data_IF_837465004721
#
_entry.id   IF_837465004721
#
_cell.length_a   1.000
_cell.length_b   1.000
_cell.length_c   1.000
_cell.angle_alpha   90.00
_cell.angle_beta   90.00
_cell.angle_gamma   90.00
#
_symmetry.space_group_name_H-M   'P 1'
#
loop_
_entity.id
_entity.type
_entity.pdbx_description
1 polymer ?
2 non-polymer ?
3 non-polymer ?
4 non-polymer ?
5 non-polymer ?
6 non-polymer ?
7 water ?
#
# COMPACT_ATOMS: atom_id res chain seq x y z
N UNK A 2 8.77 -19.97 -0.62
CA UNK A 2 8.43 -19.11 -1.80
C UNK A 2 7.42 -18.02 -1.46
N UNK A 3 7.85 -16.77 -1.63
CA UNK A 3 6.94 -15.68 -1.50
C UNK A 3 6.01 -15.72 -2.67
N UNK A 4 6.50 -16.21 -3.81
CA UNK A 4 5.64 -16.29 -4.96
C UNK A 4 4.49 -17.21 -4.57
N UNK A 5 4.78 -18.28 -3.81
CA UNK A 5 3.70 -19.18 -3.42
C UNK A 5 2.67 -18.48 -2.55
N UNK A 6 3.09 -17.75 -1.52
CA UNK A 6 2.13 -17.03 -0.69
C UNK A 6 1.41 -15.92 -1.47
N UNK A 7 2.09 -15.23 -2.38
CA UNK A 7 1.43 -14.22 -3.17
C UNK A 7 0.29 -14.79 -3.98
N UNK A 8 0.50 -15.94 -4.60
CA UNK A 8 -0.51 -16.62 -5.41
C UNK A 8 -1.66 -17.19 -4.59
N UNK A 9 -1.30 -17.76 -3.44
CA UNK A 9 -2.27 -18.51 -2.63
C UNK A 9 -3.12 -17.65 -1.72
N UNK A 10 -2.65 -16.45 -1.41
CA UNK A 10 -3.37 -15.57 -0.50
C UNK A 10 -4.79 -15.29 -0.99
N UNK A 11 -5.76 -15.37 -0.08
CA UNK A 11 -7.15 -14.98 -0.33
C UNK A 11 -7.65 -14.12 0.80
N UNK A 12 -8.66 -13.31 0.53
CA UNK A 12 -9.44 -12.68 1.59
C UNK A 12 -10.29 -13.77 2.28
N UNK A 13 -10.05 -13.95 3.58
CA UNK A 13 -10.72 -14.99 4.36
C UNK A 13 -11.74 -14.37 5.31
N UNK A 14 -12.97 -14.89 5.24
CA UNK A 14 -14.09 -14.31 5.95
C UNK A 14 -14.80 -15.33 6.85
N UNK A 15 -14.24 -16.52 6.94
CA UNK A 15 -14.72 -17.58 7.86
C UNK A 15 -13.49 -18.11 8.53
N UNK A 16 -13.52 -18.14 9.86
CA UNK A 16 -12.40 -18.55 10.66
C UNK A 16 -12.71 -19.69 11.63
N UNK A 17 -11.66 -20.43 12.02
CA UNK A 17 -11.77 -21.36 13.14
C UNK A 17 -11.84 -20.56 14.44
N UNK A 18 -12.62 -21.02 15.39
CA UNK A 18 -12.82 -20.24 16.62
C UNK A 18 -11.57 -20.18 17.53
N UNK A 19 -10.43 -20.67 17.07
CA UNK A 19 -9.25 -20.95 17.87
C UNK A 19 -8.43 -19.68 18.11
N UNK A 20 -7.91 -19.54 19.32
CA UNK A 20 -7.14 -18.34 19.68
C UNK A 20 -5.82 -18.30 18.90
N UNK A 21 -5.36 -17.08 18.67
CA UNK A 21 -4.07 -16.85 18.04
C UNK A 21 -3.13 -16.36 19.13
N UNK A 22 -1.95 -16.94 19.19
CA UNK A 22 -1.02 -16.58 20.24
C UNK A 22 -0.46 -15.18 19.99
N UNK A 23 -0.05 -14.52 21.06
CA UNK A 23 0.63 -13.25 21.01
C UNK A 23 1.86 -13.34 20.08
N UNK A 24 2.57 -14.47 20.16
CA UNK A 24 3.79 -14.66 19.38
C UNK A 24 3.53 -14.70 17.86
N UNK A 25 2.42 -15.31 17.47
CA UNK A 25 2.04 -15.34 16.08
C UNK A 25 1.73 -13.90 15.60
N UNK A 26 1.01 -13.15 16.42
CA UNK A 26 0.68 -11.78 16.11
C UNK A 26 1.94 -10.95 15.98
N UNK A 27 2.88 -11.16 16.89
CA UNK A 27 4.21 -10.51 16.87
C UNK A 27 4.91 -10.73 15.52
N UNK A 28 4.92 -11.98 15.08
CA UNK A 28 5.59 -12.35 13.84
C UNK A 28 4.95 -11.60 12.66
N UNK A 29 3.63 -11.49 12.66
CA UNK A 29 2.90 -10.83 11.57
C UNK A 29 3.22 -9.32 11.58
N UNK A 30 3.17 -8.70 12.76
CA UNK A 30 3.48 -7.27 12.83
C UNK A 30 4.92 -6.99 12.43
N UNK A 31 5.85 -7.83 12.87
CA UNK A 31 7.25 -7.60 12.54
C UNK A 31 7.51 -7.73 11.01
N UNK A 32 6.66 -8.46 10.25
CA UNK A 32 6.74 -8.43 8.79
C UNK A 32 6.25 -7.10 8.26
N UNK A 33 5.20 -6.56 8.87
CA UNK A 33 4.73 -5.24 8.48
C UNK A 33 5.81 -4.18 8.67
N UNK A 34 6.47 -4.26 9.82
CA UNK A 34 7.56 -3.33 10.17
C UNK A 34 8.67 -3.29 9.15
N UNK A 35 8.90 -4.43 8.49
CA UNK A 35 9.92 -4.54 7.47
C UNK A 35 9.53 -4.02 6.10
N UNK A 36 8.30 -3.54 5.95
CA UNK A 36 7.94 -2.91 4.70
C UNK A 36 8.82 -1.71 4.41
N UNK A 37 8.96 -1.38 3.13
CA UNK A 37 9.57 -0.10 2.76
C UNK A 37 8.60 1.03 3.08
N UNK A 38 9.11 2.27 3.19
CA UNK A 38 8.24 3.43 3.34
C UNK A 38 8.95 4.66 2.82
N UNK A 39 8.17 5.60 2.32
CA UNK A 39 8.71 6.86 1.86
C UNK A 39 9.52 7.52 2.96
N UNK A 40 10.77 7.87 2.63
CA UNK A 40 11.74 8.46 3.56
C UNK A 40 12.00 7.64 4.81
N UNK A 41 11.72 6.34 4.73
CA UNK A 41 11.79 5.45 5.87
C UNK A 41 11.03 6.01 7.07
N UNK A 42 9.92 6.68 6.82
CA UNK A 42 9.12 7.31 7.87
C UNK A 42 8.33 6.32 8.72
N UNK A 43 8.10 5.12 8.17
CA UNK A 43 7.44 4.05 8.94
C UNK A 43 6.19 4.56 9.67
N UNK A 44 5.21 5.07 8.91
CA UNK A 44 4.09 5.80 9.53
C UNK A 44 3.00 4.92 10.17
N UNK A 45 3.12 3.62 9.95
CA UNK A 45 2.16 2.66 10.50
C UNK A 45 2.20 2.54 12.00
N UNK A 46 1.02 2.45 12.62
CA UNK A 46 0.93 2.09 14.05
C UNK A 46 -0.21 1.09 14.15
N UNK A 47 -0.12 0.20 15.11
CA UNK A 47 -1.00 -0.94 15.21
C UNK A 47 -1.67 -0.97 16.59
N UNK A 48 -2.97 -1.28 16.61
CA UNK A 48 -3.69 -1.51 17.86
C UNK A 48 -4.32 -2.88 17.73
N UNK A 49 -3.83 -3.82 18.55
CA UNK A 49 -4.30 -5.20 18.54
C UNK A 49 -5.52 -5.29 19.45
N UNK A 50 -6.65 -5.67 18.86
CA UNK A 50 -7.94 -5.82 19.56
C UNK A 50 -8.12 -7.34 19.81
N UNK A 51 -8.06 -7.68 21.07
CA UNK A 51 -8.32 -9.06 21.53
C UNK A 51 -9.71 -9.17 22.13
N UNK A 52 -10.01 -10.37 22.63
CA UNK A 52 -11.29 -10.65 23.26
C UNK A 52 -11.60 -9.62 24.34
N UNK A 53 -10.58 -9.15 25.04
CA UNK A 53 -10.74 -8.11 26.06
C UNK A 53 -11.71 -7.00 25.63
N UNK A 54 -11.53 -6.48 24.42
CA UNK A 54 -12.14 -5.22 24.00
C UNK A 54 -12.97 -5.30 22.72
N UNK A 55 -13.09 -6.52 22.18
CA UNK A 55 -13.79 -6.73 20.94
C UNK A 55 -15.21 -6.18 20.97
N UNK A 56 -15.96 -6.44 22.03
CA UNK A 56 -17.36 -6.06 22.02
C UNK A 56 -17.51 -4.54 21.96
N UNK A 57 -16.67 -3.87 22.71
CA UNK A 57 -16.67 -2.42 22.76
C UNK A 57 -16.34 -1.81 21.38
N UNK A 58 -15.34 -2.40 20.73
CA UNK A 58 -14.94 -2.11 19.32
C UNK A 58 -16.13 -2.19 18.40
N UNK A 59 -16.79 -3.34 18.48
CA UNK A 59 -17.89 -3.63 17.57
C UNK A 59 -19.05 -2.67 17.78
N UNK A 60 -19.26 -2.28 19.02
CA UNK A 60 -20.33 -1.30 19.35
C UNK A 60 -20.05 0.03 18.69
N UNK A 61 -18.80 0.46 18.73
CA UNK A 61 -18.43 1.72 18.09
C UNK A 61 -18.62 1.64 16.59
N UNK A 62 -18.21 0.53 15.99
CA UNK A 62 -18.41 0.27 14.56
C UNK A 62 -19.86 0.38 14.18
N UNK A 63 -20.68 -0.35 14.93
CA UNK A 63 -22.10 -0.40 14.67
C UNK A 63 -22.77 0.96 14.81
N UNK A 64 -22.35 1.74 15.78
CA UNK A 64 -22.85 3.12 15.96
C UNK A 64 -22.54 3.98 14.74
N UNK A 65 -21.32 3.86 14.22
CA UNK A 65 -21.01 4.60 13.03
C UNK A 65 -21.84 4.20 11.83
N UNK A 66 -22.03 2.89 11.64
CA UNK A 66 -22.80 2.41 10.51
C UNK A 66 -24.26 2.90 10.65
N UNK A 67 -24.78 2.87 11.86
CA UNK A 67 -26.17 3.36 12.10
C UNK A 67 -26.26 4.85 11.78
N UNK A 68 -25.23 5.59 12.14
CA UNK A 68 -25.19 7.03 11.85
C UNK A 68 -25.21 7.25 10.36
N UNK A 69 -24.48 6.40 9.60
CA UNK A 69 -24.53 6.45 8.15
C UNK A 69 -25.92 6.14 7.62
N UNK A 70 -26.54 5.09 8.15
CA UNK A 70 -27.91 4.69 7.74
C UNK A 70 -28.86 5.87 7.94
N UNK A 71 -28.70 6.57 9.06
CA UNK A 71 -29.51 7.77 9.39
C UNK A 71 -29.16 9.02 8.59
N UNK A 72 -28.19 8.93 7.67
CA UNK A 72 -27.78 10.05 6.79
C UNK A 72 -27.07 11.15 7.58
N UNK A 73 -26.39 10.77 8.65
CA UNK A 73 -25.57 11.67 9.45
C UNK A 73 -24.11 11.27 9.36
N UNK A 74 -23.77 10.59 8.27
CA UNK A 74 -22.45 10.00 8.09
C UNK A 74 -21.57 10.73 7.09
N UNK A 75 -20.55 10.04 6.61
CA UNK A 75 -19.55 10.64 5.74
C UNK A 75 -19.51 10.11 4.32
N UNK A 76 -20.24 9.03 4.02
CA UNK A 76 -20.18 8.41 2.71
C UNK A 76 -21.57 8.29 2.05
N UNK A 77 -22.26 9.43 1.83
CA UNK A 77 -23.62 9.37 1.27
C UNK A 77 -23.70 8.77 -0.13
N UNK A 78 -22.62 8.78 -0.89
CA UNK A 78 -22.53 8.16 -2.20
C UNK A 78 -22.28 6.66 -2.19
N UNK A 79 -22.19 6.07 -1.00
CA UNK A 79 -21.87 4.65 -0.83
C UNK A 79 -22.87 3.90 0.01
N UNK A 80 -24.13 4.35 0.01
CA UNK A 80 -25.17 3.66 0.78
C UNK A 80 -25.33 2.21 0.34
N UNK A 81 -25.06 1.92 -0.92
CA UNK A 81 -25.16 0.54 -1.42
C UNK A 81 -24.16 -0.42 -0.78
N UNK A 82 -23.15 0.14 -0.11
CA UNK A 82 -22.09 -0.63 0.53
C UNK A 82 -22.25 -0.80 2.02
N UNK A 83 -23.34 -0.26 2.59
CA UNK A 83 -23.62 -0.40 4.01
C UNK A 83 -23.89 -1.87 4.37
N UNK A 84 -24.61 -2.59 3.52
CA UNK A 84 -24.87 -4.02 3.78
C UNK A 84 -23.54 -4.77 3.94
N UNK A 85 -22.60 -4.47 3.04
CA UNK A 85 -21.25 -5.08 3.13
C UNK A 85 -20.54 -4.73 4.43
N UNK A 86 -20.67 -3.48 4.86
CA UNK A 86 -20.10 -3.09 6.15
C UNK A 86 -20.68 -3.86 7.32
N UNK A 87 -21.99 -4.10 7.30
CA UNK A 87 -22.59 -4.91 8.33
C UNK A 87 -22.10 -6.34 8.32
N UNK A 88 -21.85 -6.88 7.12
CA UNK A 88 -21.25 -8.21 7.00
C UNK A 88 -19.82 -8.20 7.58
N UNK A 89 -19.06 -7.15 7.29
CA UNK A 89 -17.71 -7.07 7.85
C UNK A 89 -17.72 -7.03 9.36
N UNK A 90 -18.68 -6.34 9.97
CA UNK A 90 -18.76 -6.30 11.41
C UNK A 90 -18.91 -7.73 11.95
N UNK A 91 -19.76 -8.52 11.31
CA UNK A 91 -19.98 -9.92 11.71
C UNK A 91 -18.69 -10.72 11.61
N UNK A 92 -17.95 -10.49 10.53
CA UNK A 92 -16.67 -11.18 10.34
C UNK A 92 -15.71 -10.80 11.45
N UNK A 93 -15.62 -9.52 11.77
CA UNK A 93 -14.75 -9.05 12.85
C UNK A 93 -15.18 -9.66 14.20
N UNK A 94 -16.48 -9.81 14.41
CA UNK A 94 -16.97 -10.39 15.66
C UNK A 94 -16.52 -11.84 15.80
N UNK A 95 -16.51 -12.56 14.69
CA UNK A 95 -16.07 -13.94 14.74
C UNK A 95 -14.56 -14.18 14.69
N UNK A 96 -13.83 -13.30 14.02
CA UNK A 96 -12.40 -13.49 13.88
C UNK A 96 -11.76 -13.45 15.22
N UNK A 97 -10.79 -14.34 15.47
CA UNK A 97 -10.16 -14.24 16.77
C UNK A 97 -9.40 -12.97 17.11
N UNK A 98 -8.82 -12.30 16.12
CA UNK A 98 -8.00 -11.11 16.33
C UNK A 98 -8.34 -10.09 15.26
N UNK A 99 -8.40 -8.82 15.61
CA UNK A 99 -8.44 -7.74 14.62
C UNK A 99 -7.39 -6.73 15.03
N UNK A 100 -6.58 -6.29 14.07
CA UNK A 100 -5.57 -5.28 14.31
C UNK A 100 -5.97 -4.03 13.54
N UNK A 101 -6.07 -2.91 14.26
CA UNK A 101 -6.27 -1.63 13.58
C UNK A 101 -4.94 -1.05 13.15
N UNK A 102 -4.92 -0.50 11.95
CA UNK A 102 -3.72 0.12 11.38
C UNK A 102 -3.98 1.62 11.26
N UNK A 103 -3.08 2.39 11.86
CA UNK A 103 -3.16 3.83 11.88
C UNK A 103 -1.97 4.44 11.14
N UNK A 104 -2.12 5.68 10.72
CA UNK A 104 -1.06 6.45 10.06
C UNK A 104 -0.75 7.63 10.96
N UNK A 105 0.39 7.57 11.66
CA UNK A 105 0.78 8.64 12.59
C UNK A 105 1.02 9.99 11.89
N UNK A 106 1.22 9.95 10.58
CA UNK A 106 1.48 11.14 9.79
C UNK A 106 0.25 11.61 9.01
N UNK A 107 -0.90 10.99 9.28
CA UNK A 107 -2.07 11.24 8.47
C UNK A 107 -2.84 12.46 8.84
N UNK A 108 -3.34 13.16 7.81
CA UNK A 108 -4.26 14.26 8.07
C UNK A 108 -5.70 13.80 7.96
N UNK A 109 -6.58 14.47 8.69
CA UNK A 109 -7.95 14.07 8.72
C UNK A 109 -8.60 13.96 7.36
N UNK A 110 -9.34 12.89 7.10
CA UNK A 110 -10.23 12.82 5.95
C UNK A 110 -11.24 13.98 5.80
N UNK A 111 -11.49 14.72 6.88
CA UNK A 111 -12.45 15.82 6.88
C UNK A 111 -11.87 17.11 6.40
N UNK A 112 -10.56 17.18 6.30
CA UNK A 112 -9.84 18.40 5.91
C UNK A 112 -9.49 18.40 4.46
N UNK A 113 -9.46 19.60 3.88
CA UNK A 113 -9.05 19.79 2.48
C UNK A 113 -7.54 19.95 2.41
N UNK A 114 -6.94 19.41 1.35
CA UNK A 114 -5.51 19.25 1.28
C UNK A 114 -4.93 19.94 0.04
N UNK A 115 -3.78 20.55 0.22
CA UNK A 115 -2.98 21.07 -0.88
C UNK A 115 -2.44 19.91 -1.70
N UNK A 116 -1.99 20.21 -2.92
CA UNK A 116 -1.30 19.15 -3.67
C UNK A 116 -0.16 18.49 -2.91
N UNK A 117 0.67 19.28 -2.22
CA UNK A 117 1.78 18.73 -1.45
C UNK A 117 1.26 17.80 -0.37
N UNK A 118 0.20 18.20 0.33
CA UNK A 118 -0.40 17.37 1.35
C UNK A 118 -0.90 16.06 0.77
N UNK A 119 -1.51 16.14 -0.40
CA UNK A 119 -1.98 14.95 -1.09
C UNK A 119 -0.84 14.00 -1.40
N UNK A 120 0.26 14.54 -1.91
CA UNK A 120 1.39 13.69 -2.24
C UNK A 120 1.95 12.98 -0.99
N UNK A 121 2.05 13.69 0.14
CA UNK A 121 2.48 13.04 1.38
C UNK A 121 1.50 11.93 1.78
N UNK A 122 0.21 12.19 1.69
CA UNK A 122 -0.79 11.15 1.99
C UNK A 122 -0.59 9.95 1.07
N UNK A 123 -0.42 10.22 -0.22
CA UNK A 123 -0.29 9.15 -1.21
C UNK A 123 0.91 8.28 -0.91
N UNK A 124 2.03 8.94 -0.61
CA UNK A 124 3.26 8.22 -0.29
C UNK A 124 3.12 7.40 0.99
N UNK A 125 2.57 8.01 2.03
CA UNK A 125 2.42 7.31 3.28
C UNK A 125 1.40 6.18 3.17
N UNK A 126 0.31 6.41 2.42
CA UNK A 126 -0.73 5.38 2.31
C UNK A 126 -0.22 4.16 1.56
N UNK A 127 0.52 4.38 0.49
CA UNK A 127 1.16 3.28 -0.26
C UNK A 127 2.06 2.46 0.62
N UNK A 128 2.85 3.17 1.42
CA UNK A 128 3.77 2.56 2.36
C UNK A 128 3.01 1.66 3.33
N UNK A 129 1.92 2.17 3.89
CA UNK A 129 1.13 1.37 4.80
C UNK A 129 0.52 0.17 4.09
N UNK A 130 0.11 0.34 2.84
CA UNK A 130 -0.33 -0.83 2.11
C UNK A 130 0.75 -1.89 1.98
N UNK A 131 1.99 -1.48 1.77
CA UNK A 131 3.08 -2.46 1.77
C UNK A 131 3.16 -3.23 3.09
N UNK A 132 3.03 -2.50 4.20
CA UNK A 132 3.05 -3.15 5.50
C UNK A 132 1.93 -4.14 5.66
N UNK A 133 0.71 -3.72 5.33
CA UNK A 133 -0.43 -4.62 5.54
C UNK A 133 -0.34 -5.83 4.60
N UNK A 134 0.18 -5.62 3.39
CA UNK A 134 0.39 -6.75 2.48
C UNK A 134 1.43 -7.69 3.06
N UNK A 135 2.52 -7.17 3.61
CA UNK A 135 3.51 -8.04 4.27
C UNK A 135 2.83 -8.87 5.37
N UNK A 136 1.98 -8.24 6.16
CA UNK A 136 1.28 -8.93 7.24
C UNK A 136 0.40 -10.03 6.68
N UNK A 137 -0.30 -9.71 5.60
CA UNK A 137 -1.20 -10.65 4.96
C UNK A 137 -0.44 -11.89 4.46
N UNK A 138 0.66 -11.63 3.80
CA UNK A 138 1.48 -12.70 3.25
C UNK A 138 2.09 -13.56 4.35
N UNK A 139 2.50 -12.92 5.44
CA UNK A 139 3.06 -13.65 6.56
C UNK A 139 2.02 -14.51 7.25
N UNK A 140 0.80 -14.00 7.36
CA UNK A 140 -0.31 -14.83 7.87
C UNK A 140 -0.46 -16.10 7.03
N UNK A 141 -0.42 -15.95 5.70
CA UNK A 141 -0.53 -17.13 4.83
C UNK A 141 0.61 -18.12 5.14
N UNK A 142 1.85 -17.61 5.25
CA UNK A 142 3.00 -18.46 5.52
C UNK A 142 2.86 -19.24 6.82
N UNK A 143 2.21 -18.63 7.80
CA UNK A 143 1.98 -19.23 9.10
C UNK A 143 0.75 -20.15 9.15
N UNK A 144 0.02 -20.28 8.06
CA UNK A 144 -1.17 -21.13 8.04
C UNK A 144 -2.41 -20.41 8.47
N UNK A 145 -2.31 -19.11 8.67
CA UNK A 145 -3.49 -18.28 8.95
C UNK A 145 -4.11 -17.70 7.68
N UNK A 146 -5.31 -17.13 7.84
CA UNK A 146 -5.91 -16.27 6.83
C UNK A 146 -6.13 -14.90 7.44
N UNK A 147 -6.45 -13.97 6.58
CA UNK A 147 -6.75 -12.61 7.01
C UNK A 147 -7.73 -11.93 6.06
N UNK A 148 -8.28 -10.84 6.56
CA UNK A 148 -9.13 -9.97 5.78
C UNK A 148 -8.71 -8.54 6.03
N UNK A 149 -8.38 -7.85 4.93
CA UNK A 149 -8.05 -6.43 4.94
C UNK A 149 -9.36 -5.69 4.92
N UNK A 150 -9.52 -4.68 5.78
CA UNK A 150 -10.83 -4.04 5.95
C UNK A 150 -10.77 -2.51 5.88
N UNK A 151 -11.46 -1.92 4.91
CA UNK A 151 -11.73 -0.48 4.91
C UNK A 151 -13.19 -0.15 5.19
N UNK A 152 -14.04 -1.16 5.44
CA UNK A 152 -15.40 -0.86 5.88
C UNK A 152 -15.45 -0.09 7.21
N UNK A 153 -14.35 -0.12 7.97
CA UNK A 153 -14.18 0.76 9.12
C UNK A 153 -14.39 2.23 8.81
N UNK A 154 -14.27 2.64 7.55
CA UNK A 154 -14.49 4.04 7.22
C UNK A 154 -15.94 4.47 7.44
N UNK A 155 -16.87 3.52 7.48
CA UNK A 155 -18.25 3.83 7.83
C UNK A 155 -18.42 4.15 9.31
N UNK A 156 -17.37 4.01 10.10
CA UNK A 156 -17.39 4.40 11.52
C UNK A 156 -16.11 5.14 11.87
N UNK A 157 -15.64 5.94 10.93
CA UNK A 157 -14.34 6.58 11.08
C UNK A 157 -14.20 7.36 12.39
N UNK A 158 -15.10 8.30 12.61
CA UNK A 158 -15.01 9.16 13.78
C UNK A 158 -15.23 8.40 15.06
N UNK A 159 -16.17 7.47 14.99
CA UNK A 159 -16.52 6.70 16.16
C UNK A 159 -15.38 5.79 16.59
N UNK A 160 -14.70 5.17 15.62
CA UNK A 160 -13.57 4.30 15.96
C UNK A 160 -12.34 5.09 16.39
N UNK A 161 -12.11 6.26 15.79
CA UNK A 161 -11.01 7.10 16.25
C UNK A 161 -11.23 7.56 17.70
N UNK A 162 -12.48 7.88 18.06
CA UNK A 162 -12.82 8.24 19.43
C UNK A 162 -12.60 7.03 20.34
N UNK A 163 -13.09 5.86 19.89
CA UNK A 163 -12.97 4.62 20.69
C UNK A 163 -11.49 4.29 20.96
N UNK A 164 -10.68 4.38 19.93
CA UNK A 164 -9.25 4.17 20.05
C UNK A 164 -8.54 5.25 20.84
N UNK A 165 -9.21 6.40 21.01
CA UNK A 165 -8.64 7.58 21.64
C UNK A 165 -7.28 7.91 21.04
N UNK A 166 -7.27 7.98 19.71
CA UNK A 166 -6.05 8.21 18.99
C UNK A 166 -6.00 9.58 18.35
N UNK A 167 -4.83 10.17 18.23
CA UNK A 167 -4.67 11.38 17.43
C UNK A 167 -4.18 11.07 16.02
N UNK A 168 -4.05 9.78 15.71
CA UNK A 168 -3.61 9.37 14.38
C UNK A 168 -4.77 9.10 13.44
N UNK A 169 -4.46 9.01 12.16
CA UNK A 169 -5.44 8.73 11.12
C UNK A 169 -5.72 7.24 11.06
N UNK A 170 -6.98 6.85 11.05
CA UNK A 170 -7.35 5.46 10.91
C UNK A 170 -7.23 5.05 9.44
N UNK A 171 -6.49 3.99 9.13
CA UNK A 171 -6.29 3.58 7.75
C UNK A 171 -7.10 2.32 7.38
N UNK A 172 -7.12 1.35 8.28
CA UNK A 172 -7.68 0.03 7.98
C UNK A 172 -7.74 -0.80 9.24
N UNK A 173 -8.40 -1.94 9.12
CA UNK A 173 -8.24 -3.02 10.06
C UNK A 173 -7.84 -4.25 9.30
N UNK A 174 -7.25 -5.21 10.00
CA UNK A 174 -7.03 -6.54 9.44
C UNK A 174 -7.47 -7.58 10.46
N UNK A 175 -8.41 -8.44 10.05
CA UNK A 175 -8.86 -9.55 10.91
C UNK A 175 -8.06 -10.78 10.53
N UNK A 176 -7.77 -11.59 11.53
CA UNK A 176 -6.85 -12.72 11.38
C UNK A 176 -7.35 -13.92 12.15
N UNK A 177 -7.01 -15.10 11.66
CA UNK A 177 -7.31 -16.34 12.35
C UNK A 177 -6.98 -17.52 11.48
N UNK A 178 -7.13 -18.72 12.02
CA UNK A 178 -6.98 -19.90 11.15
C UNK A 178 -8.21 -19.96 10.26
N UNK A 179 -7.99 -20.28 8.97
CA UNK A 179 -9.09 -20.20 8.03
C UNK A 179 -10.09 -21.35 8.15
N UNK A 180 -11.35 -21.06 7.86
CA UNK A 180 -12.39 -22.11 7.79
C UNK A 180 -13.06 -22.06 6.42
N UNK A 181 -12.31 -21.63 5.41
CA UNK A 181 -12.71 -21.72 4.01
C UNK A 181 -11.44 -21.65 3.18
N UNK A 182 -11.54 -22.06 1.91
CA UNK A 182 -10.42 -22.08 0.98
C UNK A 182 -10.92 -21.61 -0.38
N UNK A 183 -11.12 -20.30 -0.55
CA UNK A 183 -11.69 -19.77 -1.78
C UNK A 183 -10.79 -19.97 -3.00
N UNK A 184 -11.36 -20.20 -4.19
CA UNK A 184 -10.56 -20.18 -5.39
C UNK A 184 -10.19 -18.72 -5.69
N UNK A 185 -9.25 -18.56 -6.58
CA UNK A 185 -8.73 -17.23 -6.93
C UNK A 185 -9.87 -16.31 -7.34
N UNK A 186 -9.86 -15.09 -6.81
CA UNK A 186 -10.89 -14.12 -7.17
C UNK A 186 -10.63 -13.60 -8.59
N UNK A 187 -11.65 -13.05 -9.26
CA UNK A 187 -11.41 -12.57 -10.60
C UNK A 187 -10.30 -11.54 -10.67
N UNK A 188 -9.53 -11.59 -11.75
CA UNK A 188 -8.51 -10.56 -12.00
C UNK A 188 -8.50 -10.19 -13.47
N UNK A 189 -8.30 -8.91 -13.72
CA UNK A 189 -7.90 -8.44 -15.03
C UNK A 189 -6.57 -9.08 -15.40
N UNK A 190 -6.36 -9.30 -16.69
CA UNK A 190 -5.14 -9.90 -17.19
C UNK A 190 -4.05 -8.86 -17.39
N UNK A 191 -2.85 -9.33 -17.53
CA UNK A 191 -1.74 -8.45 -17.71
C UNK A 191 -1.93 -7.52 -18.97
N UNK A 192 -2.56 -8.02 -20.05
CA UNK A 192 -2.82 -7.22 -21.22
C UNK A 192 -3.85 -6.12 -21.01
N UNK A 193 -4.70 -6.31 -20.00
CA UNK A 193 -5.73 -5.33 -19.68
C UNK A 193 -5.20 -4.15 -18.89
N UNK A 194 -4.06 -4.33 -18.21
CA UNK A 194 -3.57 -3.33 -17.27
C UNK A 194 -2.16 -2.84 -17.56
N UNK A 195 -1.53 -3.29 -18.64
CA UNK A 195 -0.13 -2.96 -18.92
C UNK A 195 0.02 -2.35 -20.31
N UNK A 196 0.83 -1.30 -20.39
CA UNK A 196 1.26 -0.65 -21.65
C UNK A 196 2.78 -0.75 -21.69
N UNK A 197 3.36 -1.33 -22.73
CA UNK A 197 4.80 -1.49 -22.85
C UNK A 197 5.38 -0.46 -23.80
N UNK A 198 6.28 0.35 -23.24
CA UNK A 198 7.01 1.40 -23.93
C UNK A 198 8.50 1.19 -23.65
N UNK B 3 8.13 -16.59 1.34
CA UNK B 3 7.89 -15.11 1.33
C UNK B 3 8.49 -14.45 2.53
N UNK B 4 8.52 -15.16 3.65
CA UNK B 4 9.09 -14.60 4.85
C UNK B 4 10.55 -14.24 4.53
N UNK B 5 11.22 -15.15 3.81
CA UNK B 5 12.60 -14.90 3.38
C UNK B 5 12.68 -13.61 2.56
N UNK B 6 11.83 -13.46 1.56
CA UNK B 6 11.89 -12.27 0.73
C UNK B 6 11.53 -11.00 1.50
N UNK B 7 10.58 -11.09 2.41
CA UNK B 7 10.18 -9.91 3.21
C UNK B 7 11.33 -9.36 4.02
N UNK B 8 12.10 -10.29 4.59
CA UNK B 8 13.27 -10.00 5.38
C UNK B 8 14.43 -9.46 4.57
N UNK B 9 14.68 -10.10 3.42
CA UNK B 9 15.85 -9.82 2.58
C UNK B 9 15.71 -8.60 1.71
N UNK B 10 14.47 -8.19 1.45
CA UNK B 10 14.21 -7.06 0.57
C UNK B 10 14.89 -5.77 1.02
N UNK B 11 15.57 -5.10 0.11
CA UNK B 11 16.15 -3.81 0.29
C UNK B 11 15.81 -2.89 -0.87
N UNK B 12 15.77 -1.60 -0.62
CA UNK B 12 15.76 -0.63 -1.68
C UNK B 12 17.12 -0.61 -2.37
N UNK B 13 17.16 -0.89 -3.67
CA UNK B 13 18.42 -1.01 -4.41
C UNK B 13 18.60 0.21 -5.30
N UNK B 14 19.77 0.83 -5.19
CA UNK B 14 20.06 2.09 -5.89
C UNK B 14 21.33 2.00 -6.76
N UNK B 15 21.83 0.80 -6.93
CA UNK B 15 22.95 0.53 -7.85
C UNK B 15 22.62 -0.75 -8.60
N UNK B 16 22.75 -0.70 -9.92
CA UNK B 16 22.33 -1.79 -10.81
C UNK B 16 23.47 -2.14 -11.78
N UNK B 17 23.55 -3.42 -12.09
CA UNK B 17 24.37 -3.92 -13.19
C UNK B 17 23.81 -3.43 -14.53
N UNK B 18 24.70 -3.33 -15.51
CA UNK B 18 24.29 -3.02 -16.90
C UNK B 18 23.88 -4.36 -17.54
N UNK B 19 22.64 -4.74 -17.31
CA UNK B 19 22.15 -6.06 -17.68
C UNK B 19 20.65 -5.96 -17.93
N UNK B 20 20.19 -6.35 -19.11
CA UNK B 20 18.78 -6.32 -19.45
C UNK B 20 17.98 -7.38 -18.70
N UNK B 21 16.68 -7.19 -18.67
CA UNK B 21 15.75 -8.10 -18.01
C UNK B 21 14.83 -8.62 -19.12
N UNK B 22 14.59 -9.92 -19.12
CA UNK B 22 13.70 -10.49 -20.11
C UNK B 22 12.27 -10.03 -19.87
N UNK B 23 11.50 -10.03 -20.94
CA UNK B 23 10.12 -9.56 -20.79
C UNK B 23 9.33 -10.49 -19.89
N UNK B 24 9.56 -11.79 -19.95
CA UNK B 24 8.83 -12.70 -19.10
C UNK B 24 9.13 -12.49 -17.61
N UNK B 25 10.35 -12.08 -17.30
CA UNK B 25 10.69 -11.73 -15.92
C UNK B 25 9.87 -10.53 -15.46
N UNK B 26 9.77 -9.50 -16.30
CA UNK B 26 8.96 -8.33 -16.00
C UNK B 26 7.49 -8.74 -15.84
N UNK B 27 7.00 -9.61 -16.73
CA UNK B 27 5.64 -10.09 -16.61
C UNK B 27 5.38 -10.81 -15.29
N UNK B 28 6.34 -11.61 -14.82
CA UNK B 28 6.18 -12.31 -13.56
C UNK B 28 6.03 -11.31 -12.40
N UNK B 29 6.79 -10.25 -12.46
CA UNK B 29 6.73 -9.20 -11.44
C UNK B 29 5.36 -8.52 -11.46
N UNK B 30 4.90 -8.14 -12.66
CA UNK B 30 3.59 -7.51 -12.80
C UNK B 30 2.45 -8.44 -12.37
N UNK B 31 2.55 -9.71 -12.76
CA UNK B 31 1.57 -10.71 -12.34
C UNK B 31 1.42 -10.76 -10.82
N UNK B 32 2.56 -10.65 -10.12
CA UNK B 32 2.49 -10.60 -8.65
C UNK B 32 1.65 -9.40 -8.19
N UNK B 33 1.88 -8.24 -8.81
CA UNK B 33 1.12 -7.04 -8.52
C UNK B 33 -0.36 -7.27 -8.69
N UNK B 34 -0.73 -7.87 -9.83
CA UNK B 34 -2.13 -8.12 -10.15
C UNK B 34 -2.83 -9.02 -9.11
N UNK B 35 -2.05 -9.90 -8.49
CA UNK B 35 -2.57 -10.76 -7.44
C UNK B 35 -2.72 -10.11 -6.08
N UNK B 36 -2.40 -8.82 -5.96
CA UNK B 36 -2.68 -8.12 -4.73
C UNK B 36 -4.17 -8.08 -4.47
N UNK B 37 -4.54 -7.94 -3.21
CA UNK B 37 -5.93 -7.62 -2.88
C UNK B 37 -6.22 -6.17 -3.24
N UNK B 38 -7.49 -5.83 -3.40
CA UNK B 38 -7.88 -4.46 -3.57
C UNK B 38 -9.28 -4.23 -3.08
N UNK B 39 -9.54 -3.01 -2.63
CA UNK B 39 -10.84 -2.63 -2.13
C UNK B 39 -11.88 -2.85 -3.23
N UNK B 40 -12.92 -3.61 -2.89
CA UNK B 40 -14.02 -3.98 -3.79
C UNK B 40 -13.51 -4.71 -5.04
N UNK B 41 -12.33 -5.31 -4.93
CA UNK B 41 -11.66 -5.93 -6.07
C UNK B 41 -11.60 -5.01 -7.29
N UNK B 42 -11.46 -3.71 -7.05
CA UNK B 42 -11.45 -2.69 -8.10
C UNK B 42 -10.20 -2.73 -8.96
N UNK B 43 -9.11 -3.28 -8.44
CA UNK B 43 -7.88 -3.41 -9.21
C UNK B 43 -7.52 -2.12 -9.94
N UNK B 44 -7.31 -1.03 -9.17
CA UNK B 44 -7.17 0.28 -9.79
C UNK B 44 -5.81 0.54 -10.46
N UNK B 45 -4.85 -0.35 -10.24
CA UNK B 45 -3.51 -0.22 -10.81
C UNK B 45 -3.48 -0.33 -12.31
N UNK B 46 -2.68 0.52 -12.95
CA UNK B 46 -2.31 0.37 -14.34
C UNK B 46 -0.80 0.60 -14.43
N UNK B 47 -0.16 -0.10 -15.34
CA UNK B 47 1.30 -0.13 -15.45
C UNK B 47 1.75 0.35 -16.82
N UNK B 48 2.74 1.23 -16.84
CA UNK B 48 3.42 1.61 -18.06
C UNK B 48 4.88 1.26 -17.93
N UNK B 49 5.33 0.30 -18.73
CA UNK B 49 6.68 -0.21 -18.62
C UNK B 49 7.59 0.59 -19.54
N UNK B 50 8.61 1.23 -18.97
CA UNK B 50 9.54 2.07 -19.73
C UNK B 50 10.85 1.33 -19.89
N UNK B 51 11.19 1.03 -21.15
CA UNK B 51 12.41 0.28 -21.47
C UNK B 51 13.42 1.25 -22.09
N UNK B 52 14.57 0.72 -22.52
CA UNK B 52 15.70 1.59 -22.88
C UNK B 52 15.33 2.59 -23.95
N UNK B 53 14.42 2.25 -24.86
CA UNK B 53 14.09 3.14 -25.96
C UNK B 53 13.50 4.43 -25.48
N UNK B 54 12.73 4.39 -24.39
CA UNK B 54 12.06 5.59 -23.90
C UNK B 54 12.69 6.11 -22.61
N UNK B 55 13.78 5.50 -22.17
CA UNK B 55 14.45 5.95 -20.94
C UNK B 55 14.84 7.43 -20.99
N UNK B 56 15.49 7.85 -22.08
CA UNK B 56 16.00 9.22 -22.11
C UNK B 56 14.88 10.22 -22.05
N UNK B 57 13.80 9.95 -22.76
CA UNK B 57 12.63 10.82 -22.79
C UNK B 57 11.97 10.95 -21.40
N UNK B 58 11.92 9.83 -20.71
CA UNK B 58 11.33 9.85 -19.40
C UNK B 58 12.22 10.67 -18.45
N UNK B 59 13.53 10.47 -18.50
CA UNK B 59 14.48 11.20 -17.65
C UNK B 59 14.40 12.70 -17.92
N UNK B 60 14.21 13.07 -19.17
CA UNK B 60 14.04 14.48 -19.54
C UNK B 60 12.79 15.12 -18.95
N UNK B 61 11.67 14.38 -18.93
CA UNK B 61 10.42 14.87 -18.38
C UNK B 61 10.54 15.04 -16.87
N UNK B 62 11.18 14.08 -16.23
CA UNK B 62 11.45 14.11 -14.81
C UNK B 62 12.30 15.32 -14.45
N UNK B 63 13.40 15.46 -15.17
CA UNK B 63 14.34 16.57 -14.93
C UNK B 63 13.66 17.93 -15.14
N UNK B 64 12.80 18.04 -16.13
CA UNK B 64 12.02 19.26 -16.37
C UNK B 64 11.19 19.63 -15.15
N UNK B 65 10.46 18.67 -14.59
CA UNK B 65 9.64 18.96 -13.44
C UNK B 65 10.46 19.39 -12.26
N UNK B 66 11.58 18.71 -12.03
CA UNK B 66 12.48 19.01 -10.92
C UNK B 66 12.99 20.45 -11.09
N UNK B 67 13.39 20.82 -12.29
CA UNK B 67 13.83 22.20 -12.52
C UNK B 67 12.72 23.20 -12.24
N UNK B 68 11.50 22.88 -12.63
CA UNK B 68 10.37 23.72 -12.37
C UNK B 68 10.14 23.92 -10.85
N UNK B 69 10.35 22.86 -10.08
CA UNK B 69 10.28 22.95 -8.61
C UNK B 69 11.39 23.86 -8.09
N UNK B 70 12.60 23.67 -8.58
CA UNK B 70 13.73 24.50 -8.18
C UNK B 70 13.43 25.99 -8.46
N UNK B 71 12.72 26.25 -9.56
CA UNK B 71 12.34 27.61 -9.98
C UNK B 71 11.10 28.16 -9.27
N UNK B 72 10.65 27.46 -8.22
CA UNK B 72 9.51 27.82 -7.37
C UNK B 72 8.21 27.91 -8.16
N UNK B 73 8.08 27.02 -9.16
CA UNK B 73 6.89 26.92 -9.96
C UNK B 73 6.28 25.52 -9.89
N UNK B 74 6.61 24.81 -8.82
CA UNK B 74 6.15 23.45 -8.67
C UNK B 74 4.98 23.24 -7.73
N UNK B 75 4.86 22.00 -7.26
CA UNK B 75 3.75 21.58 -6.40
C UNK B 75 4.12 21.22 -4.99
N UNK B 76 5.41 21.11 -4.67
CA UNK B 76 5.86 20.70 -3.35
C UNK B 76 6.82 21.73 -2.75
N UNK B 77 6.34 22.98 -2.63
CA UNK B 77 7.21 24.06 -2.13
C UNK B 77 7.75 23.84 -0.73
N UNK B 78 7.02 23.10 0.11
CA UNK B 78 7.52 22.73 1.42
C UNK B 78 8.53 21.63 1.52
N UNK B 79 8.92 21.07 0.36
CA UNK B 79 9.80 19.92 0.28
C UNK B 79 11.06 20.21 -0.53
N UNK B 80 11.47 21.47 -0.56
CA UNK B 80 12.70 21.84 -1.31
C UNK B 80 13.94 21.08 -0.84
N UNK B 81 14.01 20.75 0.45
CA UNK B 81 15.12 19.99 1.00
C UNK B 81 15.24 18.58 0.37
N UNK B 82 14.16 18.14 -0.26
CA UNK B 82 14.12 16.80 -0.87
C UNK B 82 14.44 16.80 -2.37
N UNK B 83 14.70 17.95 -2.95
CA UNK B 83 15.00 18.01 -4.38
C UNK B 83 16.31 17.31 -4.71
N UNK B 84 17.32 17.45 -3.87
CA UNK B 84 18.58 16.76 -4.10
C UNK B 84 18.39 15.25 -4.19
N UNK B 85 17.52 14.71 -3.33
CA UNK B 85 17.22 13.29 -3.37
C UNK B 85 16.54 12.93 -4.68
N UNK B 86 15.64 13.79 -5.15
CA UNK B 86 14.95 13.55 -6.43
C UNK B 86 15.92 13.52 -7.60
N UNK B 87 16.89 14.42 -7.57
CA UNK B 87 17.96 14.37 -8.58
C UNK B 87 18.77 13.08 -8.53
N UNK B 88 19.02 12.54 -7.34
CA UNK B 88 19.73 11.26 -7.21
C UNK B 88 18.83 10.15 -7.75
N UNK B 89 17.54 10.22 -7.47
CA UNK B 89 16.60 9.23 -8.01
C UNK B 89 16.63 9.18 -9.54
N UNK B 90 16.73 10.35 -10.17
CA UNK B 90 16.87 10.40 -11.63
C UNK B 90 18.11 9.62 -12.08
N UNK B 91 19.22 9.75 -11.38
CA UNK B 91 20.44 9.06 -11.74
C UNK B 91 20.31 7.56 -11.53
N UNK B 92 19.53 7.15 -10.53
CA UNK B 92 19.28 5.73 -10.30
C UNK B 92 18.40 5.16 -11.42
N UNK B 93 17.35 5.88 -11.82
CA UNK B 93 16.47 5.43 -12.89
C UNK B 93 17.25 5.31 -14.21
N UNK B 94 18.30 6.11 -14.34
CA UNK B 94 19.21 5.96 -15.48
C UNK B 94 19.98 4.63 -15.51
N UNK B 95 20.32 4.11 -14.35
CA UNK B 95 21.05 2.89 -14.23
C UNK B 95 20.18 1.66 -14.42
N UNK B 96 18.88 1.75 -14.06
CA UNK B 96 18.01 0.62 -14.13
C UNK B 96 17.58 0.33 -15.57
N UNK B 97 17.58 -0.95 -15.95
CA UNK B 97 17.14 -1.27 -17.33
C UNK B 97 15.65 -1.02 -17.57
N UNK B 98 14.83 -1.12 -16.52
CA UNK B 98 13.38 -0.98 -16.64
C UNK B 98 12.87 -0.14 -15.49
N UNK B 99 11.96 0.76 -15.81
CA UNK B 99 11.15 1.45 -14.80
C UNK B 99 9.69 1.34 -15.18
N UNK B 100 8.86 0.93 -14.21
CA UNK B 100 7.44 0.81 -14.43
C UNK B 100 6.72 1.92 -13.68
N UNK B 101 5.91 2.70 -14.40
CA UNK B 101 5.06 3.69 -13.78
C UNK B 101 3.78 3.03 -13.38
N UNK B 102 3.34 3.36 -12.17
CA UNK B 102 2.11 2.82 -11.64
C UNK B 102 1.09 3.93 -11.50
N UNK B 103 -0.04 3.73 -12.13
CA UNK B 103 -1.13 4.67 -12.18
C UNK B 103 -2.33 4.12 -11.43
N UNK B 104 -3.18 5.02 -10.95
CA UNK B 104 -4.45 4.73 -10.33
C UNK B 104 -5.54 5.23 -11.28
N UNK B 105 -6.17 4.31 -11.98
CA UNK B 105 -7.18 4.68 -12.98
C UNK B 105 -8.40 5.37 -12.33
N UNK B 106 -8.60 5.12 -11.04
CA UNK B 106 -9.67 5.70 -10.26
C UNK B 106 -9.29 6.98 -9.52
N UNK B 107 -8.13 7.52 -9.81
CA UNK B 107 -7.60 8.59 -8.98
C UNK B 107 -7.92 9.98 -9.45
N UNK B 108 -8.25 10.84 -8.49
CA UNK B 108 -8.46 12.25 -8.76
C UNK B 108 -7.15 13.03 -8.73
N UNK B 109 -7.10 14.11 -9.48
CA UNK B 109 -5.92 14.95 -9.51
C UNK B 109 -5.55 15.43 -8.12
N UNK B 110 -4.25 15.48 -7.84
CA UNK B 110 -3.77 16.09 -6.60
C UNK B 110 -4.16 17.56 -6.47
N UNK B 111 -4.52 18.18 -7.59
CA UNK B 111 -4.91 19.60 -7.59
C UNK B 111 -6.38 19.83 -7.22
N UNK B 112 -7.19 18.78 -7.22
CA UNK B 112 -8.59 18.87 -6.87
C UNK B 112 -8.78 18.66 -5.38
N UNK B 113 -9.80 19.35 -4.84
CA UNK B 113 -10.17 19.18 -3.43
C UNK B 113 -11.14 18.02 -3.28
N UNK B 114 -10.98 17.25 -2.20
CA UNK B 114 -11.72 16.00 -2.01
C UNK B 114 -12.63 16.04 -0.78
N UNK B 115 -13.85 15.56 -0.95
CA UNK B 115 -14.74 15.31 0.15
C UNK B 115 -14.24 14.17 1.01
N UNK B 116 -14.78 14.03 2.23
CA UNK B 116 -14.38 12.88 3.04
C UNK B 116 -14.54 11.56 2.31
N UNK B 117 -15.66 11.40 1.61
CA UNK B 117 -15.89 10.15 0.89
C UNK B 117 -14.86 9.93 -0.22
N UNK B 118 -14.53 10.98 -0.96
CA UNK B 118 -13.51 10.90 -1.97
C UNK B 118 -12.14 10.55 -1.34
N UNK B 119 -11.84 11.09 -0.16
CA UNK B 119 -10.62 10.74 0.56
C UNK B 119 -10.59 9.26 0.88
N UNK B 120 -11.68 8.74 1.43
CA UNK B 120 -11.76 7.34 1.76
C UNK B 120 -11.52 6.44 0.57
N UNK B 121 -12.10 6.78 -0.57
CA UNK B 121 -11.87 6.02 -1.79
C UNK B 121 -10.40 6.10 -2.20
N UNK B 122 -9.80 7.28 -2.14
CA UNK B 122 -8.38 7.39 -2.43
C UNK B 122 -7.52 6.57 -1.49
N UNK B 123 -7.82 6.63 -0.19
CA UNK B 123 -7.05 5.91 0.77
C UNK B 123 -7.11 4.40 0.52
N UNK B 124 -8.32 3.91 0.23
CA UNK B 124 -8.49 2.50 -0.04
C UNK B 124 -7.77 2.09 -1.31
N UNK B 125 -7.87 2.92 -2.35
CA UNK B 125 -7.17 2.62 -3.59
C UNK B 125 -5.67 2.66 -3.44
N UNK B 126 -5.18 3.63 -2.65
CA UNK B 126 -3.77 3.78 -2.50
C UNK B 126 -3.15 2.58 -1.71
N UNK B 127 -3.86 2.14 -0.68
CA UNK B 127 -3.44 0.95 0.04
C UNK B 127 -3.36 -0.26 -0.88
N UNK B 128 -4.38 -0.42 -1.71
CA UNK B 128 -4.43 -1.51 -2.65
C UNK B 128 -3.21 -1.49 -3.59
N UNK B 129 -2.90 -0.30 -4.12
CA UNK B 129 -1.78 -0.17 -5.03
C UNK B 129 -0.46 -0.42 -4.28
N UNK B 130 -0.35 0.04 -3.05
CA UNK B 130 0.80 -0.34 -2.24
C UNK B 130 0.98 -1.84 -2.09
N UNK B 131 -0.12 -2.57 -1.90
CA UNK B 131 -0.03 -4.02 -1.83
C UNK B 131 0.51 -4.58 -3.15
N UNK B 132 0.06 -4.04 -4.28
CA UNK B 132 0.56 -4.47 -5.58
C UNK B 132 2.06 -4.23 -5.70
N UNK B 133 2.48 -3.01 -5.38
CA UNK B 133 3.90 -2.66 -5.59
C UNK B 133 4.78 -3.44 -4.61
N UNK B 134 4.29 -3.74 -3.40
CA UNK B 134 5.04 -4.59 -2.47
C UNK B 134 5.14 -6.02 -3.04
N UNK B 135 4.06 -6.55 -3.58
CA UNK B 135 4.14 -7.86 -4.24
C UNK B 135 5.19 -7.84 -5.34
N UNK B 136 5.21 -6.78 -6.15
CA UNK B 136 6.21 -6.67 -7.21
C UNK B 136 7.63 -6.65 -6.63
N UNK B 137 7.84 -5.86 -5.57
CA UNK B 137 9.13 -5.74 -4.94
C UNK B 137 9.61 -7.07 -4.40
N UNK B 138 8.71 -7.80 -3.75
CA UNK B 138 9.08 -9.05 -3.16
C UNK B 138 9.37 -10.07 -4.25
N UNK B 139 8.60 -10.04 -5.33
CA UNK B 139 8.83 -10.96 -6.45
C UNK B 139 10.16 -10.68 -7.12
N UNK B 140 10.52 -9.42 -7.27
CA UNK B 140 11.86 -9.08 -7.77
C UNK B 140 12.95 -9.73 -6.96
N UNK B 141 12.83 -9.67 -5.63
CA UNK B 141 13.81 -10.29 -4.75
C UNK B 141 13.90 -11.78 -5.05
N UNK B 142 12.75 -12.42 -5.13
CA UNK B 142 12.71 -13.87 -5.36
C UNK B 142 13.40 -14.26 -6.66
N UNK B 143 13.37 -13.38 -7.65
CA UNK B 143 13.95 -13.65 -8.95
C UNK B 143 15.42 -13.22 -9.08
N UNK B 144 16.01 -12.74 -8.00
CA UNK B 144 17.39 -12.30 -8.03
C UNK B 144 17.59 -10.88 -8.51
N UNK B 145 16.49 -10.13 -8.60
CA UNK B 145 16.54 -8.74 -9.02
C UNK B 145 16.49 -7.86 -7.76
N UNK B 146 16.72 -6.60 -7.97
CA UNK B 146 16.48 -5.60 -6.97
C UNK B 146 15.50 -4.59 -7.54
N UNK B 147 14.98 -3.73 -6.68
CA UNK B 147 14.10 -2.69 -7.13
C UNK B 147 14.18 -1.48 -6.22
N UNK B 148 13.66 -0.38 -6.74
CA UNK B 148 13.49 0.87 -5.98
C UNK B 148 12.11 1.42 -6.25
N UNK B 149 11.34 1.54 -5.16
CA UNK B 149 10.02 2.15 -5.19
C UNK B 149 10.26 3.66 -5.10
N UNK B 150 9.56 4.41 -5.94
CA UNK B 150 9.86 5.83 -6.19
C UNK B 150 8.63 6.71 -6.10
N UNK B 151 8.62 7.65 -5.15
CA UNK B 151 7.64 8.75 -5.18
C UNK B 151 8.30 10.09 -5.48
N UNK B 152 9.60 10.10 -5.73
CA UNK B 152 10.26 11.34 -6.17
C UNK B 152 9.69 11.83 -7.50
N UNK B 153 9.02 10.95 -8.24
CA UNK B 153 8.25 11.33 -9.41
C UNK B 153 7.23 12.44 -9.15
N UNK B 154 6.81 12.64 -7.90
CA UNK B 154 5.85 13.70 -7.61
C UNK B 154 6.44 15.06 -7.91
N UNK B 155 7.78 15.20 -7.86
CA UNK B 155 8.43 16.48 -8.22
C UNK B 155 8.29 16.79 -9.72
N UNK B 156 7.81 15.83 -10.50
CA UNK B 156 7.51 16.06 -11.91
C UNK B 156 6.12 15.50 -12.27
N UNK B 157 5.17 15.62 -11.34
CA UNK B 157 3.88 15.00 -11.53
C UNK B 157 3.20 15.34 -12.85
N UNK B 158 3.05 16.64 -13.09
CA UNK B 158 2.34 17.11 -14.26
C UNK B 158 3.10 16.77 -15.54
N UNK B 159 4.41 16.94 -15.49
CA UNK B 159 5.28 16.70 -16.62
C UNK B 159 5.25 15.23 -17.01
N UNK B 160 5.24 14.34 -16.00
CA UNK B 160 5.24 12.92 -16.28
C UNK B 160 3.88 12.44 -16.75
N UNK B 161 2.79 12.96 -16.20
CA UNK B 161 1.46 12.63 -16.69
C UNK B 161 1.28 13.08 -18.15
N UNK B 162 1.86 14.23 -18.48
CA UNK B 162 1.83 14.69 -19.86
C UNK B 162 2.62 13.74 -20.78
N UNK B 163 3.83 13.39 -20.34
CA UNK B 163 4.71 12.49 -21.07
C UNK B 163 4.08 11.10 -21.26
N UNK B 164 3.40 10.61 -20.22
CA UNK B 164 2.72 9.33 -20.27
C UNK B 164 1.41 9.39 -21.04
N UNK B 165 0.99 10.61 -21.35
CA UNK B 165 -0.25 10.88 -22.09
C UNK B 165 -1.45 10.24 -21.40
N UNK B 166 -1.56 10.47 -20.10
CA UNK B 166 -2.59 9.82 -19.31
C UNK B 166 -3.41 10.83 -18.53
N UNK B 167 -4.68 10.51 -18.32
CA UNK B 167 -5.55 11.23 -17.42
C UNK B 167 -5.68 10.52 -16.07
N UNK B 168 -5.03 9.38 -15.92
CA UNK B 168 -5.05 8.66 -14.66
C UNK B 168 -4.10 9.35 -13.70
N UNK B 169 -4.25 8.99 -12.43
CA UNK B 169 -3.42 9.52 -11.37
C UNK B 169 -2.09 8.78 -11.29
N UNK B 170 -0.96 9.50 -11.34
CA UNK B 170 0.34 8.89 -11.16
C UNK B 170 0.62 8.64 -9.69
N UNK B 171 0.87 7.37 -9.34
CA UNK B 171 1.08 6.96 -7.95
C UNK B 171 2.53 6.79 -7.57
N UNK B 172 3.32 6.19 -8.48
CA UNK B 172 4.68 5.82 -8.14
C UNK B 172 5.34 5.32 -9.40
N UNK B 173 6.64 5.14 -9.31
CA UNK B 173 7.38 4.31 -10.24
C UNK B 173 8.12 3.26 -9.47
N UNK B 174 8.50 2.18 -10.16
CA UNK B 174 9.38 1.19 -9.59
C UNK B 174 10.46 0.87 -10.62
N UNK B 175 11.71 1.08 -10.23
CA UNK B 175 12.83 0.71 -11.09
C UNK B 175 13.28 -0.68 -10.72
N UNK B 176 13.71 -1.44 -11.73
CA UNK B 176 14.01 -2.85 -11.60
C UNK B 176 15.32 -3.16 -12.31
N UNK B 177 16.11 -4.06 -11.75
CA UNK B 177 17.33 -4.50 -12.42
C UNK B 177 18.10 -5.49 -11.57
N UNK B 178 19.21 -5.95 -12.09
CA UNK B 178 20.07 -6.84 -11.31
C UNK B 178 20.91 -5.96 -10.39
N UNK B 179 20.98 -6.33 -9.10
CA UNK B 179 21.59 -5.46 -8.11
C UNK B 179 23.12 -5.39 -8.18
N UNK B 180 23.66 -4.18 -7.98
CA UNK B 180 25.10 -4.01 -7.84
C UNK B 180 25.48 -3.50 -6.46
N UNK B 181 24.63 -3.82 -5.48
CA UNK B 181 24.91 -3.57 -4.07
C UNK B 181 24.06 -4.54 -3.27
N UNK B 182 24.46 -4.73 -2.02
CA UNK B 182 23.78 -5.63 -1.08
C UNK B 182 23.70 -4.91 0.27
N UNK B 183 22.77 -3.95 0.38
CA UNK B 183 22.73 -3.11 1.58
C UNK B 183 22.39 -3.88 2.84
N UNK B 184 22.97 -3.44 3.96
CA UNK B 184 22.58 -3.92 5.28
C UNK B 184 21.17 -3.43 5.58
N UNK B 185 20.48 -4.10 6.48
CA UNK B 185 19.12 -3.68 6.84
C UNK B 185 19.07 -2.22 7.23
N UNK B 186 18.05 -1.54 6.74
CA UNK B 186 17.85 -0.15 7.10
C UNK B 186 17.16 -0.09 8.44
N UNK B 187 17.30 1.04 9.13
CA UNK B 187 16.75 1.15 10.46
C UNK B 187 15.24 0.91 10.50
N UNK B 188 14.78 0.27 11.56
CA UNK B 188 13.37 0.10 11.82
C UNK B 188 13.09 0.33 13.30
N UNK B 189 11.92 0.91 13.54
CA UNK B 189 11.29 0.89 14.84
C UNK B 189 11.06 -0.56 15.28
N UNK B 190 10.97 -0.76 16.59
CA UNK B 190 10.69 -2.10 17.12
C UNK B 190 9.21 -2.26 17.42
N UNK B 191 8.81 -3.50 17.66
CA UNK B 191 7.39 -3.82 17.90
C UNK B 191 6.75 -2.91 18.94
N UNK B 192 7.43 -2.72 20.07
CA UNK B 192 6.92 -1.91 21.18
C UNK B 192 6.68 -0.46 20.82
N UNK B 193 7.48 0.03 19.85
CA UNK B 193 7.39 1.41 19.43
C UNK B 193 6.10 1.69 18.64
N UNK B 194 5.58 0.66 17.99
CA UNK B 194 4.49 0.82 17.05
C UNK B 194 3.22 0.07 17.37
N UNK B 195 3.18 -0.66 18.48
CA UNK B 195 2.07 -1.57 18.77
C UNK B 195 1.49 -1.27 20.14
N UNK B 196 0.16 -1.15 20.18
CA UNK B 196 -0.62 -1.06 21.42
C UNK B 196 -1.48 -2.33 21.47
N UNK B 197 -1.61 -2.89 22.67
CA UNK B 197 -2.38 -4.12 22.82
C UNK B 197 -3.64 -3.84 23.63
N UNK B 198 -4.78 -4.17 23.03
CA UNK B 198 -6.08 -4.13 23.69
C UNK B 198 -6.77 -5.49 23.46
X LIG C 1 -13.22 -7.20 2.21
X LIG C 1 -14.30 -7.14 3.08
X LIG C 1 -15.05 -8.12 3.21
X LIG C 1 -14.52 -6.00 3.81
X LIG C 1 -13.76 -4.86 3.68
X LIG C 1 -14.02 -3.89 4.41
X LIG C 1 -12.69 -4.90 2.80
X LIG C 1 -11.92 -3.79 2.55
X LIG C 1 -10.74 -3.91 1.81
X LIG C 1 -9.83 -2.85 1.75
X LIG C 1 -8.63 -2.93 1.08
X LIG C 1 -7.70 -1.74 1.02
X LIG C 1 -8.33 -4.12 0.45
X LIG C 1 -7.02 -4.24 -0.27
X LIG C 1 -9.21 -5.19 0.49
X LIG C 1 -10.43 -5.10 1.16
X LIG C 1 -11.34 -6.17 1.22
X LIG C 1 -12.43 -6.09 2.07
X LIG C 1 -11.02 -7.44 0.55
X LIG C 1 -11.32 -7.38 -0.94
X LIG C 1 -12.71 -7.49 -1.15
X LIG C 1 -10.57 -8.45 -1.70
X LIG C 1 -9.17 -8.17 -1.63
X LIG C 1 -10.95 -8.57 -3.18
X LIG C 1 -12.32 -8.92 -3.29
X LIG C 1 -10.16 -9.63 -3.91
X LIG C 1 -10.24 -10.91 -3.28
X LIG C 1 -8.94 -11.66 -2.73
X LIG C 1 -8.28 -10.73 -1.72
X LIG C 1 -8.03 -11.87 -3.92
X LIG C 1 -9.43 -12.97 -2.09
X LIG D 1 12.49 7.94 0.12
X LIG E 1 1.90 15.82 10.29
X LIG E 1 2.60 14.62 10.03
X LIG E 1 0.40 15.57 10.29
X LIG E 1 -0.29 16.79 10.48
X LIG E 1 -0.01 14.52 11.32
X LIG E 1 0.11 14.93 12.66
X LIG F 1 -22.88 -6.26 16.20
X LIG F 1 -23.22 -7.63 16.12
X LIG F 1 -22.58 -5.86 17.65
X LIG F 1 -22.07 -4.54 17.65
X LIG F 1 -21.57 -6.81 18.30
X LIG F 1 -22.23 -7.70 19.18
X LIG G 1 -0.71 6.11 16.83
X LIG G 1 0.44 6.81 16.39
X LIG G 1 -1.50 7.03 17.76
X LIG G 1 -0.84 8.26 17.98
X LIG G 1 -1.77 6.33 19.07
X LIG G 1 -3.11 5.93 19.09
X LIG H 1 13.83 5.79 -2.39
X LIG H 1 14.46 6.64 -3.25
X LIG H 1 15.72 6.62 -3.36
X LIG H 1 13.69 7.47 -4.02
X LIG H 1 12.33 7.59 -3.92
X LIG H 1 11.74 8.38 -4.67
X LIG H 1 11.70 6.71 -3.02
X LIG H 1 10.36 6.80 -2.82
X LIG H 1 9.69 5.84 -2.07
X LIG H 1 8.30 5.82 -2.01
X LIG H 1 7.62 4.85 -1.32
X LIG H 1 6.12 4.87 -1.30
X LIG H 1 8.37 3.87 -0.68
X LIG H 1 7.67 2.75 0.03
X LIG H 1 9.77 3.88 -0.70
X LIG H 1 10.45 4.87 -1.39
X LIG H 1 11.84 4.91 -1.45
X LIG H 1 12.46 5.82 -2.27
X LIG H 1 12.65 3.89 -0.73
X LIG H 1 12.71 4.24 0.76
X LIG H 1 13.68 5.27 0.98
X LIG H 1 13.12 2.99 1.56
X LIG H 1 12.02 2.06 1.48
X LIG H 1 13.43 3.26 3.04
X LIG H 1 14.53 4.15 3.16
X LIG H 1 13.75 1.93 3.74
X LIG H 1 14.86 1.27 3.11
X LIG H 1 14.64 -0.26 2.61
X LIG H 1 13.51 -0.19 1.61
X LIG H 1 14.27 -1.08 3.82
X LIG H 1 15.97 -0.63 1.99
X LIG I 1 -14.09 -4.84 -0.37
X LIG J 1 -15.98 1.82 2.79
X LIG J 1 -15.75 0.87 1.62
X LIG J 1 -15.05 -0.30 2.14
X LIG J 1 -17.09 0.47 0.98
X LIG J 1 -14.87 1.55 0.58
X LIG J 1 -14.84 3.07 0.78
X LIG J 1 -13.65 3.56 0.22
X LIG J 1 -16.06 3.73 0.14
X LIG K 1 8.57 13.44 -3.21
X LIG K 1 8.94 12.53 -2.05
X LIG K 1 9.57 11.32 -2.54
X LIG K 1 9.95 13.17 -1.11
X LIG K 1 7.66 12.07 -1.35
X LIG K 1 7.00 13.28 -0.74
X LIG K 1 7.60 13.51 0.52
X LIG K 1 5.52 13.04 -0.68
#
# INVERSE_FOLDING_TARGET
GMISDSISKRRSIRKYKNQSISHETIEKIIEAGINAPSSKNRQPWRFVVITEKEKESMLKAMSKGIQNEINDNGLLPGSRQHIAGANYTVEIMKQAPVTIFILNILGKSPLEKLSPEERFYEMANMQSIGAAIQNMSLTAVELGLGSLWICDVYFAYRELCEWLNTDSQLVAAISLGYPDEEPSRRPRLQLSDVTEWR
GXISDSISKRRSIRKYKNQSISHETIEKIIEAGINAPSSKNRQPWRFVVITEKEKESMLKAMSKGIQNEINDNGLLPGSRQHIAGANYTVEIMKQAPVTIFILNILGKSPLEKLSPEERFYEMANMQSIGAAIQNMSLTAVELGLGSLWICDVYFAYRELCEWLNTDSQLVAAISLGYPDEEPSRRPRLQLSDVTEWR
FMN N1 C2 O2 N3 C4 O4 C4A N5 C5A C6 C7 C7M C8 C8M C9 C9A N10 C10 C1' C2' O2' C3' O3' C4' O4' C5' O5' P O1P O2P O3P
CL CL
GOL C1 O1 C2 O2 C3 O3
GOL C1 O1 C2 O2 C3 O3
GOL C1 O1 C2 O2 C3 O3
FMN N1 C2 O2 N3 C4 O4 C4A N5 C5A C6 C7 C7M C8 C8M C9 C9A N10 C10 C1' C2' O2' C3' O3' C4' O4' C5' O5' P O1P O2P O3P
CL CL
MPD C1 C2 O2 CM C3 C4 O4 C5
MRD C1 C2 O2 CM C3 C4 O4 C5
#
